data_IF_092846704573
#
_entry.id   IF_092846704573
#
_cell.length_a   1.000
_cell.length_b   1.000
_cell.length_c   1.000
_cell.angle_alpha   90.00
_cell.angle_beta   90.00
_cell.angle_gamma   90.00
#
_symmetry.space_group_name_H-M   'P 1'
#
loop_
_entity.id
_entity.type
_entity.pdbx_description
1 polymer ?
#
# COMPACT_ATOMS: atom_id res chain seq x y z
N UNK A 1 -12.19 -29.32 12.33
CA UNK A 1 -11.95 -29.30 13.95
C UNK A 1 -10.94 -29.31 14.36
N UNK A 2 -10.88 -28.29 15.80
CA UNK A 2 -9.68 -28.85 16.53
C UNK A 2 -9.34 -30.51 17.15
N UNK A 3 -8.80 -31.46 17.08
CA UNK A 3 -8.30 -32.30 17.53
C UNK A 3 -7.09 -32.49 18.88
N UNK A 4 -7.29 -32.67 19.65
CA UNK A 4 -5.95 -33.09 20.88
C UNK A 4 -6.12 -34.67 21.25
N UNK A 5 -4.40 -34.75 20.96
CA UNK A 5 -4.33 -36.22 21.51
C UNK A 5 -2.76 -36.01 22.23
N UNK A 6 -2.92 -36.82 23.53
CA UNK A 6 -1.89 -36.65 24.37
C UNK A 6 -1.30 -38.70 24.56
N UNK A 7 -0.13 -38.50 24.43
CA UNK A 7 1.19 -39.50 24.56
C UNK A 7 0.86 -40.22 26.12
N UNK A 8 0.94 -41.30 26.00
CA UNK A 8 1.30 -41.79 27.48
C UNK A 8 2.78 -41.70 27.97
N UNK A 9 3.22 -40.37 27.24
CA UNK A 9 4.24 -39.60 27.98
C UNK A 9 4.32 -38.19 28.22
N UNK A 10 3.42 -37.57 27.86
CA UNK A 10 2.58 -36.59 28.21
C UNK A 10 2.67 -35.66 27.03
N UNK A 11 3.24 -35.59 26.08
CA UNK A 11 3.19 -34.66 24.87
C UNK A 11 2.01 -34.34 23.93
N UNK A 12 1.86 -33.21 23.53
CA UNK A 12 0.02 -32.71 22.95
C UNK A 12 0.70 -32.01 21.44
N UNK A 13 -0.36 -32.88 20.31
CA UNK A 13 0.17 -32.21 19.30
C UNK A 13 -1.24 -31.58 18.60
N UNK A 14 -1.18 -30.42 17.82
CA UNK A 14 -2.58 -29.59 17.45
C UNK A 14 -2.30 -29.98 15.87
N UNK A 15 -3.70 -30.69 15.41
CA UNK A 15 -3.53 -31.07 14.32
C UNK A 15 -5.18 -30.12 13.54
N UNK A 16 -4.92 -29.74 11.81
CA UNK A 16 -6.12 -28.83 11.78
C UNK A 16 -6.56 -29.20 10.71
N UNK A 17 -7.95 -29.83 10.08
CA UNK A 17 -8.35 -30.38 8.88
C UNK A 17 -9.75 -29.47 8.22
N UNK A 18 -9.61 -29.29 7.78
CA UNK A 18 -10.72 -28.60 7.44
C UNK A 18 -12.35 -29.58 7.01
N UNK A 19 -11.88 -30.91 6.11
CA UNK A 19 -12.87 -31.62 5.51
C UNK A 19 -13.11 -33.10 5.76
N UNK A 20 -12.35 -33.68 6.76
CA UNK A 20 -11.87 -34.77 6.78
C UNK A 20 -11.99 -35.62 8.36
N UNK A 21 -12.05 -36.50 8.54
CA UNK A 21 -12.43 -37.62 9.62
C UNK A 21 -10.78 -38.07 10.15
N UNK A 22 -9.84 -38.31 11.07
CA UNK A 22 -8.93 -39.25 11.67
C UNK A 22 -9.63 -40.28 12.66
N UNK A 23 -9.51 -41.35 11.89
CA UNK A 23 -9.82 -42.86 12.71
C UNK A 23 -9.30 -43.39 13.56
N UNK A 24 -7.96 -43.42 12.72
CA UNK A 24 -6.67 -44.63 14.14
C UNK A 24 -5.65 -43.67 14.05
N UNK A 25 -4.81 -44.22 15.13
CA UNK A 25 -3.52 -43.67 15.16
C UNK A 25 -2.57 -45.47 15.16
N UNK A 26 -2.04 -45.89 14.79
CA UNK A 26 -0.59 -47.06 14.91
C UNK A 26 0.90 -46.52 15.35
N UNK A 27 0.66 -47.04 16.05
CA UNK A 27 2.38 -46.62 16.46
C UNK A 27 3.04 -48.00 16.43
N UNK A 28 4.64 -48.00 15.49
CA UNK A 28 5.78 -49.30 15.62
C UNK A 28 6.86 -48.26 15.90
N UNK A 29 7.84 -48.66 16.19
CA UNK A 29 8.94 -48.31 16.54
C UNK A 29 9.61 -47.47 15.54
N UNK A 30 9.68 -46.33 15.35
CA UNK A 30 10.15 -45.52 14.54
C UNK A 30 9.04 -44.82 13.41
N UNK A 31 8.10 -45.27 13.55
CA UNK A 31 6.53 -44.00 12.68
C UNK A 31 5.66 -44.36 13.29
N UNK A 32 4.93 -43.17 12.80
CA UNK A 32 3.30 -42.50 13.07
C UNK A 32 2.61 -43.12 11.69
N UNK A 33 1.28 -43.85 11.78
CA UNK A 33 0.49 -44.23 10.81
C UNK A 33 -0.96 -43.28 11.26
N UNK A 34 -1.43 -42.24 10.35
CA UNK A 34 -2.89 -41.53 9.89
C UNK A 34 -3.41 -42.02 8.61
N UNK A 35 -4.74 -42.34 9.10
CA UNK A 35 -5.55 -42.94 8.15
C UNK A 35 -6.62 -41.69 8.18
N UNK A 36 -7.06 -41.16 7.28
CA UNK A 36 -7.93 -40.21 6.61
C UNK A 36 -9.00 -40.43 5.77
N UNK A 37 -10.22 -40.05 6.08
CA UNK A 37 -11.54 -40.80 5.82
C UNK A 37 -12.65 -39.69 5.52
N UNK A 38 -12.91 -39.93 4.37
CA UNK A 38 -14.80 -38.36 3.94
C UNK A 38 -15.32 -38.58 5.24
N UNK A 39 -15.67 -37.34 5.20
CA UNK A 39 -16.68 -37.29 6.75
C UNK A 39 -18.13 -37.64 6.08
N UNK A 40 -18.73 -37.90 4.96
CA UNK A 40 -19.48 -38.10 4.03
C UNK A 40 -20.42 -39.73 4.58
N UNK A 41 -20.97 -39.92 5.65
CA UNK A 41 -21.38 -41.81 6.14
C UNK A 41 -21.96 -42.04 4.86
N UNK A 42 -22.36 -41.67 3.58
CA UNK A 42 -22.62 -42.56 2.50
C UNK A 42 -21.67 -42.38 1.62
N UNK A 43 -20.49 -42.37 1.96
CA UNK A 43 -19.36 -42.62 0.80
C UNK A 43 -17.69 -43.08 1.78
N UNK A 44 -17.81 -43.93 2.88
CA UNK A 44 -16.28 -43.67 3.55
C UNK A 44 -15.30 -44.50 3.29
N UNK A 45 -15.02 -44.10 1.74
CA UNK A 45 -13.80 -43.89 1.12
C UNK A 45 -12.54 -43.27 1.95
N UNK A 46 -11.67 -44.40 2.14
CA UNK A 46 -9.86 -43.82 2.88
C UNK A 46 -9.39 -42.69 1.68
N UNK A 47 -9.70 -41.63 1.80
CA UNK A 47 -9.47 -40.67 1.34
C UNK A 47 -7.11 -40.60 1.33
N UNK A 48 -6.91 -40.95 2.13
CA UNK A 48 -5.22 -40.58 2.43
C UNK A 48 -5.06 -41.27 3.22
N UNK A 49 -3.61 -42.42 3.20
CA UNK A 49 -2.80 -42.78 4.60
C UNK A 49 -1.85 -42.11 4.36
N UNK A 50 -1.20 -41.72 5.66
CA UNK A 50 0.22 -40.51 5.91
C UNK A 50 0.86 -41.35 6.67
N UNK A 51 2.55 -41.51 6.82
CA UNK A 51 3.01 -42.19 7.08
C UNK A 51 4.18 -41.10 7.93
N UNK A 52 4.21 -41.16 8.94
CA UNK A 52 5.52 -39.94 9.22
C UNK A 52 6.31 -40.80 10.11
N UNK A 53 7.86 -40.98 9.64
CA UNK A 53 8.58 -41.25 10.24
C UNK A 53 9.71 -40.68 11.58
N UNK A 54 9.80 -41.09 12.52
CA UNK A 54 10.58 -40.25 13.09
C UNK A 54 12.35 -40.28 13.01
N UNK A 55 13.08 -40.07 12.62
CA UNK A 55 14.54 -40.05 12.32
C UNK A 55 15.12 -39.70 13.47
N UNK A 56 15.82 -40.49 14.59
CA UNK A 56 16.66 -40.01 14.96
C UNK A 56 17.73 -38.68 14.54
N UNK A 57 17.66 -37.75 14.94
CA UNK A 57 19.09 -37.00 14.92
C UNK A 57 20.16 -37.74 15.44
N UNK A 58 21.17 -37.74 13.92
CA UNK A 58 22.81 -37.86 14.63
C UNK A 58 23.23 -36.83 16.21
N UNK A 59 23.43 -37.61 16.90
CA UNK A 59 24.11 -36.50 18.28
C UNK A 59 23.35 -37.21 19.15
N UNK A 60 21.80 -37.63 19.71
CA UNK A 60 21.65 -37.62 21.20
C UNK A 60 21.72 -38.71 21.88
N UNK A 61 22.86 -38.95 22.75
CA UNK A 61 22.82 -39.83 23.88
C UNK A 61 22.39 -40.02 25.00
N UNK A 62 20.70 -40.08 24.69
CA UNK A 62 20.07 -40.69 25.78
C UNK A 62 18.23 -40.89 25.27
N UNK A 63 17.17 -41.40 25.69
CA UNK A 63 15.97 -40.80 25.57
C UNK A 63 15.04 -39.99 26.11
N UNK A 64 15.10 -38.91 26.66
CA UNK A 64 14.52 -38.03 27.23
C UNK A 64 14.26 -36.51 26.08
N UNK A 65 13.45 -35.73 25.70
CA UNK A 65 12.89 -34.65 25.03
C UNK A 65 13.58 -34.80 23.37
N UNK A 66 12.56 -35.05 23.07
CA UNK A 66 12.54 -34.61 21.73
C UNK A 66 11.87 -33.03 21.32
N UNK A 67 12.35 -32.49 20.93
CA UNK A 67 12.19 -30.70 20.77
C UNK A 67 11.74 -31.18 19.38
N UNK A 68 9.90 -30.82 19.07
CA UNK A 68 9.50 -30.49 18.15
C UNK A 68 9.36 -28.97 17.14
N UNK A 69 10.52 -28.67 17.15
CA UNK A 69 11.10 -27.28 16.83
C UNK A 69 11.74 -27.45 15.10
N UNK A 70 11.98 -29.12 14.61
CA UNK A 70 12.20 -29.19 12.94
C UNK A 70 11.44 -30.20 12.53
N UNK A 71 10.61 -29.86 11.69
CA UNK A 71 10.08 -31.17 10.94
C UNK A 71 10.13 -30.81 9.84
N UNK A 72 10.89 -31.14 8.92
CA UNK A 72 10.97 -30.68 7.51
C UNK A 72 9.81 -31.54 6.56
N UNK A 73 9.45 -31.51 6.35
CA UNK A 73 8.13 -32.24 4.81
C UNK A 73 9.13 -32.53 3.87
N UNK A 74 9.97 -33.45 3.42
CA UNK A 74 10.79 -34.33 2.37
C UNK A 74 9.88 -35.57 1.96
N UNK A 75 9.40 -35.53 0.70
CA UNK A 75 8.93 -36.31 0.01
C UNK A 75 7.50 -36.94 -0.07
N UNK A 76 7.10 -35.92 -1.16
CA UNK A 76 5.86 -36.22 -1.68
C UNK A 76 6.37 -36.67 -3.51
N UNK A 77 6.91 -38.04 -3.30
CA UNK A 77 6.59 -38.86 -4.87
C UNK A 77 5.17 -39.20 -5.48
N UNK A 78 4.97 -38.25 -6.52
CA UNK A 78 3.56 -39.25 -7.44
C UNK A 78 4.00 -40.86 -7.64
N UNK A 79 3.53 -41.30 -7.32
CA UNK A 79 3.35 -42.78 -7.45
C UNK A 79 1.51 -43.12 -7.82
N UNK A 80 1.10 -43.13 -8.20
CA UNK A 80 -0.11 -43.72 -8.81
C UNK A 80 -0.42 -43.61 -10.60
N UNK A 81 -0.07 -45.20 -10.46
CA UNK A 81 -0.58 -45.66 -12.10
C UNK A 81 -2.03 -45.97 -11.68
N UNK A 82 -3.23 -45.44 -12.77
CA UNK A 82 -4.31 -46.09 -12.35
C UNK A 82 -4.54 -46.96 -13.86
N UNK A 83 -4.61 -48.28 -13.21
CA UNK A 83 -5.00 -49.66 -14.10
C UNK A 83 -6.39 -49.02 -15.09
N UNK A 84 -6.34 -49.36 -15.92
CA UNK A 84 -7.31 -49.12 -17.30
C UNK A 84 -8.31 -50.52 -17.54
N UNK A 85 -9.72 -50.12 -17.20
CA UNK A 85 -10.95 -50.83 -17.73
C UNK A 85 -10.81 -50.74 -19.21
N UNK A 86 -10.66 -52.21 -20.21
CA UNK A 86 -10.98 -52.42 -21.40
C UNK A 86 -12.22 -52.52 -21.14
N UNK A 87 -12.93 -51.55 -22.19
CA UNK A 87 -14.37 -52.31 -23.09
C UNK A 87 -14.13 -51.56 -24.09
N UNK A 88 -14.87 -52.26 -25.23
CA UNK A 88 -14.71 -52.23 -26.47
C UNK A 88 -15.42 -50.99 -27.24
N UNK A 89 -15.59 -50.58 -27.89
CA UNK A 89 -16.40 -49.61 -28.81
C UNK A 89 -16.83 -48.41 -29.18
N UNK A 90 -15.89 -48.20 -30.42
CA UNK A 90 -16.35 -47.13 -31.50
C UNK A 90 -16.46 -45.60 -31.48
N UNK A 91 -15.54 -45.09 -32.15
CA UNK A 91 -15.74 -43.59 -33.14
C UNK A 91 -14.80 -42.42 -32.40
N UNK A 92 -14.05 -41.82 -32.97
CA UNK A 92 -12.74 -40.87 -32.75
C UNK A 92 -13.93 -39.58 -32.20
N UNK A 93 -12.89 -39.03 -30.92
CA UNK A 93 -13.59 -37.56 -30.43
C UNK A 93 -11.89 -37.03 -30.76
N UNK A 94 -12.31 -35.78 -30.78
CA UNK A 94 -10.99 -34.56 -31.17
C UNK A 94 -10.91 -34.25 -29.54
N UNK A 95 -9.57 -33.96 -29.48
CA UNK A 95 -8.78 -33.57 -28.07
C UNK A 95 -10.02 -32.59 -27.68
N UNK A 96 -9.48 -32.73 -26.21
CA UNK A 96 -11.08 -32.33 -25.49
C UNK A 96 -10.41 -30.55 -25.02
N UNK A 97 -11.27 -30.05 -25.52
CA UNK A 97 -11.09 -28.39 -25.12
C UNK A 97 -10.95 -28.08 -23.79
N UNK A 98 -9.77 -27.82 -23.30
CA UNK A 98 -8.95 -27.04 -22.28
C UNK A 98 -9.74 -26.50 -21.70
N UNK A 99 -10.23 -26.69 -20.04
CA UNK A 99 -10.91 -25.55 -19.14
C UNK A 99 -10.38 -24.34 -18.67
N UNK A 100 -10.77 -23.64 -18.58
CA UNK A 100 -10.39 -22.06 -17.60
C UNK A 100 -9.61 -22.26 -17.10
N UNK A 101 -9.66 -23.32 -15.82
CA UNK A 101 -9.14 -23.87 -14.75
C UNK A 101 -7.63 -23.87 -15.16
N UNK A 102 -7.58 -24.91 -15.82
CA UNK A 102 -6.16 -25.59 -16.75
C UNK A 102 -5.35 -24.51 -17.27
N UNK A 103 -6.07 -23.69 -18.24
CA UNK A 103 -5.29 -22.75 -18.53
C UNK A 103 -4.72 -21.95 -17.48
N UNK A 104 -5.41 -21.23 -16.18
CA UNK A 104 -4.62 -20.85 -15.14
C UNK A 104 -3.95 -21.17 -15.07
N UNK A 105 -4.02 -22.50 -14.32
CA UNK A 105 -3.14 -23.76 -13.44
C UNK A 105 -1.56 -23.87 -14.28
N UNK A 106 -1.99 -24.20 -15.87
CA UNK A 106 -0.88 -23.98 -16.90
C UNK A 106 0.21 -22.57 -16.43
N UNK A 107 -0.44 -21.32 -16.27
CA UNK A 107 0.16 -20.21 -16.85
C UNK A 107 0.91 -19.60 -15.68
N UNK A 108 0.18 -20.03 -14.58
CA UNK A 108 0.51 -20.10 -13.17
C UNK A 108 2.17 -20.78 -13.16
N UNK A 109 1.77 -22.25 -12.93
CA UNK A 109 3.03 -23.23 -13.34
C UNK A 109 4.45 -22.25 -14.48
N UNK A 110 3.84 -21.86 -15.40
CA UNK A 110 4.29 -21.45 -16.32
C UNK A 110 5.12 -19.87 -16.48
N UNK A 111 4.52 -19.66 -15.40
CA UNK A 111 5.15 -18.59 -14.58
C UNK A 111 5.88 -18.61 -13.37
N UNK A 112 6.13 -19.17 -12.62
CA UNK A 112 7.09 -19.58 -11.50
C UNK A 112 5.99 -19.70 -10.44
N UNK A 113 4.93 -19.12 -10.61
CA UNK A 113 4.23 -19.16 -9.28
C UNK A 113 3.57 -20.20 -8.92
N UNK A 114 3.24 -20.35 -7.28
CA UNK A 114 2.92 -21.47 -6.56
C UNK A 114 1.39 -21.59 -6.87
N UNK A 115 0.98 -23.27 -7.44
CA UNK A 115 -0.31 -23.69 -7.88
C UNK A 115 -1.40 -23.29 -6.90
N UNK A 116 -1.17 -23.27 -5.26
CA UNK A 116 -1.87 -22.75 -4.28
C UNK A 116 -2.52 -21.64 -4.34
N UNK A 117 -2.18 -20.54 -5.82
CA UNK A 117 -3.08 -19.26 -5.77
C UNK A 117 -3.52 -19.57 -7.77
N UNK A 118 -3.50 -20.52 -7.92
CA UNK A 118 -4.17 -20.68 -9.07
C UNK A 118 -5.91 -20.70 -9.15
N UNK A 119 -6.63 -21.65 -7.75
CA UNK A 119 -8.03 -21.32 -7.49
C UNK A 119 -7.91 -20.20 -7.81
N UNK A 120 -7.31 -19.10 -6.69
CA UNK A 120 -8.08 -17.86 -6.58
C UNK A 120 -7.55 -17.08 -8.04
N UNK A 121 -6.82 -17.29 -8.50
CA UNK A 121 -6.81 -16.43 -9.85
C UNK A 121 -7.63 -17.20 -10.88
N UNK A 122 -8.46 -18.15 -10.84
CA UNK A 122 -9.63 -18.62 -11.70
C UNK A 122 -10.87 -18.41 -11.23
N UNK A 123 -11.05 -18.11 -10.17
CA UNK A 123 -12.55 -17.52 -9.55
C UNK A 123 -12.82 -15.77 -9.95
N UNK A 124 -11.72 -15.34 -10.41
CA UNK A 124 -12.41 -13.90 -10.66
C UNK A 124 -11.29 -13.72 -11.99
N UNK A 125 -12.01 -13.06 -13.20
CA UNK A 125 -11.28 -12.66 -14.33
C UNK A 125 -10.79 -11.49 -14.32
N UNK A 126 -11.20 -10.47 -13.16
CA UNK A 126 -10.38 -9.20 -13.51
C UNK A 126 -8.70 -10.27 -12.69
N UNK A 127 -8.41 -11.22 -11.69
CA UNK A 127 -7.75 -11.33 -11.17
C UNK A 127 -6.92 -11.77 -12.24
N UNK A 128 -7.46 -12.73 -13.06
CA UNK A 128 -6.55 -13.07 -14.50
C UNK A 128 -6.31 -12.62 -15.11
N UNK A 129 -6.91 -11.45 -15.50
CA UNK A 129 -5.69 -10.61 -16.46
C UNK A 129 -5.07 -9.68 -15.84
N UNK A 130 -5.20 -9.34 -14.53
CA UNK A 130 -3.86 -8.48 -13.62
C UNK A 130 -2.45 -9.73 -14.03
N UNK A 131 -2.87 -10.79 -13.67
CA UNK A 131 -2.24 -12.03 -13.32
C UNK A 131 -1.25 -12.10 -14.91
N UNK A 132 -1.95 -11.53 -15.70
CA UNK A 132 -1.63 -12.32 -17.18
C UNK A 132 -0.85 -10.75 -17.89
N UNK A 133 -0.62 -9.44 -17.22
CA UNK A 133 0.17 -8.53 -17.17
C UNK A 133 1.82 -8.82 -16.89
N UNK A 134 2.50 -8.42 -17.82
CA UNK A 134 4.25 -8.94 -17.11
C UNK A 134 4.36 -8.52 -15.41
N UNK A 135 4.36 -9.90 -14.85
CA UNK A 135 4.70 -9.76 -13.70
C UNK A 135 6.40 -10.45 -13.51
N UNK A 136 7.34 -9.91 -12.77
CA UNK A 136 8.71 -10.38 -12.41
C UNK A 136 8.79 -10.56 -10.69
N UNK A 137 9.48 -11.75 -10.14
CA UNK A 137 9.73 -11.60 -8.89
C UNK A 137 9.84 -10.38 -8.28
N UNK A 138 9.60 -10.07 -7.51
CA UNK A 138 9.65 -8.79 -6.39
C UNK A 138 11.32 -8.45 -6.47
N UNK A 139 11.84 -7.28 -6.58
CA UNK A 139 13.37 -6.99 -6.39
C UNK A 139 14.35 -7.53 -7.93
N UNK A 140 13.64 -8.21 -8.88
CA UNK A 140 14.49 -8.63 -9.92
C UNK A 140 14.62 -7.69 -10.95
N UNK A 141 15.38 -8.26 -11.75
CA UNK A 141 15.90 -7.05 -13.03
C UNK A 141 14.96 -7.27 -13.77
N UNK A 142 13.75 -8.08 -14.04
CA UNK A 142 12.83 -7.97 -15.04
C UNK A 142 11.54 -7.21 -14.60
N UNK A 143 11.70 -6.63 -12.68
CA UNK A 143 10.40 -6.23 -12.05
C UNK A 143 10.97 -4.68 -12.09
N UNK A 144 12.30 -4.64 -11.72
CA UNK A 144 13.02 -3.14 -11.66
C UNK A 144 12.59 -2.59 -13.72
N UNK A 145 12.75 -2.88 -14.52
CA UNK A 145 12.17 -2.78 -15.57
C UNK A 145 11.16 -2.06 -15.94
N UNK A 146 10.48 -3.16 -15.28
CA UNK A 146 9.02 -3.07 -15.47
C UNK A 146 7.98 -1.89 -14.70
N UNK A 147 8.88 -1.37 -13.90
CA UNK A 147 8.44 -0.17 -12.62
C UNK A 147 9.48 1.03 -13.30
N UNK A 148 9.70 0.82 -13.86
CA UNK A 148 10.57 2.06 -14.57
C UNK A 148 11.95 2.22 -14.09
N UNK A 149 12.94 1.42 -13.55
CA UNK A 149 14.07 1.41 -12.52
C UNK A 149 15.38 1.37 -13.36
N UNK A 150 15.93 2.41 -13.33
CA UNK A 150 17.34 2.29 -14.16
C UNK A 150 18.62 1.72 -13.39
N UNK A 151 19.26 0.53 -13.86
CA UNK A 151 20.11 0.27 -13.56
C UNK A 151 21.45 0.78 -13.57
N UNK A 152 21.77 1.67 -12.61
CA UNK A 152 22.85 2.74 -12.80
C UNK A 152 23.49 3.31 -11.33
N UNK A 153 24.39 3.60 -10.92
CA UNK A 153 25.37 3.95 -9.47
C UNK A 153 24.19 4.75 -8.92
N UNK A 154 24.09 4.45 -7.56
CA UNK A 154 23.63 5.67 -6.62
C UNK A 154 24.28 7.04 -6.82
N UNK A 155 23.13 7.85 -7.12
CA UNK A 155 23.12 9.51 -7.06
C UNK A 155 23.23 9.82 -5.79
N UNK A 156 24.09 11.05 -6.01
CA UNK A 156 24.87 11.75 -5.00
C UNK A 156 23.72 11.55 -3.53
N UNK A 157 24.57 11.59 -2.73
CA UNK A 157 24.06 11.41 -1.25
C UNK A 157 23.38 12.91 -0.47
N UNK A 158 21.60 12.82 -0.50
CA UNK A 158 20.71 13.67 -0.26
C UNK A 158 20.70 13.39 1.27
N UNK A 159 21.20 14.12 2.27
CA UNK A 159 21.00 13.88 3.55
C UNK A 159 19.84 15.02 3.71
N UNK A 160 18.97 14.65 4.65
CA UNK A 160 17.65 15.05 4.99
C UNK A 160 17.58 15.24 7.02
N UNK A 161 18.37 14.62 7.31
CA UNK A 161 18.86 14.40 8.70
C UNK A 161 18.68 15.50 9.62
N UNK A 162 17.17 15.46 10.78
CA UNK A 162 16.77 16.67 11.09
C UNK A 162 15.73 18.08 10.84
N UNK A 163 15.62 17.67 10.01
CA UNK A 163 14.53 18.51 8.60
C UNK A 163 13.65 18.37 9.29
N UNK A 164 12.36 19.58 9.19
CA UNK A 164 11.40 19.72 9.07
C UNK A 164 10.81 19.60 7.82
N UNK A 165 9.81 18.46 7.85
CA UNK A 165 8.55 18.31 6.58
C UNK A 165 7.20 18.89 6.77
N UNK A 166 7.09 20.27 6.29
CA UNK A 166 6.24 20.91 6.38
C UNK A 166 5.26 20.82 5.35
N UNK A 167 5.59 21.14 4.30
CA UNK A 167 5.10 20.91 2.56
C UNK A 167 6.73 21.21 1.81
N UNK A 168 5.91 19.97 0.42
CA UNK A 168 6.96 19.81 -0.59
C UNK A 168 7.65 21.44 -1.34
N UNK A 169 6.72 22.25 -1.05
CA UNK A 169 7.61 23.63 -1.53
C UNK A 169 9.01 23.44 -1.01
N UNK A 170 9.58 23.37 0.17
CA UNK A 170 10.51 23.53 0.58
C UNK A 170 11.91 22.26 0.24
N UNK A 171 11.22 21.42 -0.34
CA UNK A 171 12.07 20.31 -0.82
C UNK A 171 12.51 20.60 -2.36
N UNK A 172 13.75 20.34 -2.72
CA UNK A 172 13.87 20.05 -4.77
C UNK A 172 13.77 18.30 -5.05
N UNK A 173 13.55 18.85 -5.99
CA UNK A 173 13.06 17.85 -7.40
C UNK A 173 14.15 16.24 -6.55
N UNK A 174 15.59 16.53 -6.31
CA UNK A 174 16.32 15.74 -6.13
C UNK A 174 15.97 14.47 -4.32
N UNK A 175 15.11 15.94 -3.73
CA UNK A 175 14.77 15.06 -2.41
C UNK A 175 13.52 14.10 -2.08
N UNK A 176 12.90 15.09 -3.12
CA UNK A 176 11.60 14.01 -3.38
C UNK A 176 11.50 12.56 -3.86
N UNK A 177 12.51 12.80 -5.36
CA UNK A 177 12.70 11.58 -5.89
C UNK A 177 13.60 10.81 -4.37
N UNK A 178 14.53 10.87 -3.76
CA UNK A 178 14.68 10.46 -2.62
C UNK A 178 13.98 9.87 -1.76
N UNK A 179 13.09 10.58 -1.21
CA UNK A 179 12.22 10.14 -0.13
C UNK A 179 10.76 9.16 -1.22
N UNK A 180 10.73 9.32 -2.59
CA UNK A 180 10.32 8.45 -2.96
C UNK A 180 10.47 7.01 -3.22
N UNK A 181 12.09 7.27 -3.62
CA UNK A 181 13.17 5.66 -3.68
C UNK A 181 13.39 5.46 -2.33
N UNK A 182 13.37 6.05 -1.32
CA UNK A 182 13.34 5.17 0.12
C UNK A 182 12.68 4.59 -0.04
N UNK A 183 10.69 5.01 0.08
CA UNK A 183 9.80 4.50 -0.15
C UNK A 183 9.62 2.49 -1.11
N UNK A 184 9.77 2.82 -2.22
CA UNK A 184 10.19 2.02 -3.05
C UNK A 184 11.09 0.95 -2.53
N UNK A 185 12.14 1.44 -2.30
CA UNK A 185 13.53 0.47 -1.26
C UNK A 185 12.65 -0.28 0.09
N UNK A 186 12.13 0.23 0.55
CA UNK A 186 11.35 0.12 1.98
C UNK A 186 10.86 -0.85 1.72
N UNK A 187 9.53 -0.86 0.67
CA UNK A 187 8.90 -1.85 0.03
C UNK A 187 9.12 -2.61 -0.65
N UNK A 188 10.12 -2.77 -1.46
CA UNK A 188 10.83 -3.84 -1.92
C UNK A 188 11.28 -5.06 -0.72
N UNK A 189 12.45 -4.71 -0.01
CA UNK A 189 12.79 -5.14 1.39
C UNK A 189 11.47 -5.62 2.59
N UNK A 190 11.23 -4.95 2.57
CA UNK A 190 10.06 -5.58 3.90
C UNK A 190 8.77 -6.25 3.38
N UNK A 191 8.42 -5.48 2.38
CA UNK A 191 6.86 -6.23 1.47
C UNK A 191 7.51 -7.20 0.92
N UNK A 192 8.31 -7.20 -0.31
CA UNK A 192 8.84 -7.96 -1.36
C UNK A 192 9.12 -9.26 -1.17
N UNK A 193 10.72 -8.66 -0.34
CA UNK A 193 11.76 -9.57 0.42
C UNK A 193 11.46 -10.37 1.13
N UNK A 194 10.43 -9.74 2.31
CA UNK A 194 10.34 -9.96 3.92
C UNK A 194 11.40 -10.30 4.79
N UNK A 195 12.54 -9.27 4.72
CA UNK A 195 13.43 -8.33 4.89
C UNK A 195 12.99 -7.85 6.40
N UNK A 196 13.52 -8.61 7.67
CA UNK A 196 13.95 -7.77 9.07
C UNK A 196 14.81 -6.55 8.72
N UNK A 197 14.31 -5.29 8.45
CA UNK A 197 14.94 -4.31 8.64
C UNK A 197 14.27 -3.15 9.13
N UNK A 198 14.78 -3.13 10.10
CA UNK A 198 14.43 -2.35 11.85
C UNK A 198 15.85 -0.84 12.31
N UNK A 199 15.69 -0.30 11.36
CA UNK A 199 16.83 1.31 11.46
C UNK A 199 16.45 1.80 12.80
N UNK A 200 15.22 2.08 13.18
CA UNK A 200 14.84 3.32 13.79
C UNK A 200 14.86 2.28 15.34
N UNK A 201 15.46 1.43 15.63
CA UNK A 201 15.55 0.78 17.09
C UNK A 201 15.78 1.99 17.57
N UNK A 202 14.69 2.06 19.36
CA UNK A 202 15.61 3.04 19.87
C UNK A 202 14.52 4.19 20.14
N UNK A 203 14.40 4.66 18.63
CA UNK A 203 13.67 6.29 18.14
C UNK A 203 12.09 6.07 18.27
N UNK A 204 11.66 7.03 19.21
CA UNK A 204 10.30 7.06 19.60
C UNK A 204 9.31 8.57 18.59
N UNK A 205 8.36 8.57 18.18
CA UNK A 205 7.92 9.93 17.44
C UNK A 205 6.37 9.79 18.55
N UNK A 206 6.18 11.11 18.78
CA UNK A 206 4.94 11.76 19.16
C UNK A 206 3.75 11.79 17.82
N UNK A 207 2.45 11.40 17.96
CA UNK A 207 1.66 11.54 16.80
C UNK A 207 0.54 12.59 17.14
N UNK A 208 0.37 13.66 16.99
CA UNK A 208 -0.75 14.81 17.54
C UNK A 208 -1.79 15.01 16.38
N UNK A 209 -2.70 14.52 16.37
CA UNK A 209 -3.62 14.48 15.83
C UNK A 209 -5.35 15.01 16.13
N UNK A 210 -5.47 16.82 16.29
CA UNK A 210 -6.35 17.14 16.38
C UNK A 210 -7.89 16.91 15.57
N UNK A 211 -7.65 16.15 14.16
CA UNK A 211 -8.70 15.57 13.51
C UNK A 211 -8.39 14.04 13.03
N UNK A 212 -9.85 13.70 13.44
CA UNK A 212 -9.69 11.99 13.39
C UNK A 212 -9.38 11.69 11.85
N UNK A 213 -8.25 10.61 11.87
CA UNK A 213 -7.58 9.88 10.67
C UNK A 213 -7.11 8.01 11.13
N UNK A 214 -7.74 7.63 9.86
CA UNK A 214 -7.95 6.39 9.98
C UNK A 214 -6.03 6.28 9.26
N UNK A 215 -6.30 6.51 8.01
CA UNK A 215 -5.11 6.43 7.15
C UNK A 215 -3.76 6.64 7.19
N UNK A 216 -3.93 7.96 7.97
CA UNK A 216 -2.35 8.63 8.26
C UNK A 216 -1.81 7.86 10.19
N UNK A 217 -2.97 7.71 10.62
CA UNK A 217 -3.29 7.23 11.67
C UNK A 217 -2.01 5.59 11.64
N UNK A 218 -2.96 4.60 11.14
CA UNK A 218 -2.73 3.74 11.31
C UNK A 218 -1.38 3.76 9.78
N UNK A 219 -1.09 4.10 9.27
CA UNK A 219 -0.29 4.11 7.94
C UNK A 219 1.61 4.26 8.84
N UNK A 220 1.27 5.39 9.63
CA UNK A 220 1.96 5.95 10.56
C UNK A 220 2.50 5.01 11.86
N UNK A 221 1.83 4.90 12.35
CA UNK A 221 1.56 3.71 13.52
C UNK A 221 2.22 2.79 13.38
N UNK A 222 1.66 2.27 12.51
CA UNK A 222 2.45 0.45 11.89
C UNK A 222 3.70 0.75 11.23
N UNK A 223 3.86 2.05 10.65
CA UNK A 223 5.32 1.85 9.61
C UNK A 223 6.31 2.24 10.54
N UNK A 224 6.12 3.10 11.74
CA UNK A 224 7.34 3.11 12.38
C UNK A 224 7.88 1.70 13.53
N UNK A 225 6.62 1.37 13.75
CA UNK A 225 6.68 -0.02 14.37
C UNK A 225 7.40 -1.27 13.31
N UNK A 226 7.09 -0.96 11.81
CA UNK A 226 7.48 -2.05 11.31
C UNK A 226 9.41 -1.71 11.31
N UNK A 227 10.29 -0.28 11.44
CA UNK A 227 11.41 0.13 11.28
C UNK A 227 11.52 -0.19 12.79
N UNK A 228 11.25 -0.76 13.61
CA UNK A 228 11.76 -0.99 15.33
C UNK A 228 11.64 0.50 15.89
N UNK A 229 11.30 1.49 15.60
CA UNK A 229 10.68 2.99 16.27
C UNK A 229 9.40 2.13 17.35
N UNK A 230 9.03 3.40 17.95
CA UNK A 230 7.96 3.45 18.71
C UNK A 230 7.42 4.85 18.24
N UNK A 231 5.96 4.69 18.05
CA UNK A 231 5.22 6.24 18.07
C UNK A 231 3.92 5.69 19.29
N UNK A 232 3.50 7.13 19.65
CA UNK A 232 2.65 7.50 20.82
C UNK A 232 1.71 7.86 19.89
N UNK A 233 0.16 7.79 20.15
CA UNK A 233 -1.03 8.64 19.11
C UNK A 233 -1.05 9.80 20.60
N UNK A 234 -1.44 10.95 20.33
CA UNK A 234 -1.42 12.03 21.62
C UNK A 234 -2.90 12.56 20.80
N UNK A 235 -3.95 12.39 21.67
CA UNK A 235 -5.50 13.29 20.90
C UNK A 235 -5.56 14.17 21.55
N UNK A 236 -6.87 15.57 21.41
CA UNK A 236 -6.73 16.23 21.83
C UNK A 236 -7.71 16.44 23.27
N UNK A 237 -8.26 14.51 23.87
CA UNK A 237 -8.73 14.53 25.06
C UNK A 237 -7.17 13.89 25.63
N UNK A 238 -6.25 13.94 25.47
CA UNK A 238 -5.14 13.30 26.51
C UNK A 238 -4.13 14.47 26.57
N UNK A 239 -4.15 15.20 25.95
CA UNK A 239 -2.93 16.21 26.00
C UNK A 239 -3.11 17.74 26.54
N UNK A 240 -2.91 18.57 27.01
CA UNK A 240 -3.03 20.11 27.19
C UNK A 240 -2.94 21.03 26.47
N UNK A 241 -2.24 20.71 25.08
CA UNK A 241 -1.93 21.52 24.01
C UNK A 241 -3.35 22.35 23.19
N UNK A 242 -3.21 23.40 23.09
CA UNK A 242 -4.61 24.61 22.62
C UNK A 242 -5.53 24.60 23.95
N UNK A 243 -5.54 23.85 24.91
CA UNK A 243 -6.44 24.19 25.98
C UNK A 243 -5.93 24.45 27.24
N UNK A 244 -4.46 23.93 28.27
CA UNK A 244 -4.16 24.40 29.09
C UNK A 244 -2.48 24.39 28.86
N UNK A 245 -2.27 24.25 27.94
CA UNK A 245 -0.94 24.55 27.29
C UNK A 245 -0.71 25.32 25.98
N UNK A 246 0.18 26.23 25.99
CA UNK A 246 0.72 26.52 24.28
C UNK A 246 1.57 25.90 23.67
N UNK A 247 1.30 25.75 21.87
CA UNK A 247 2.13 25.70 21.28
C UNK A 247 3.70 25.06 21.97
N UNK A 248 4.35 26.46 22.08
CA UNK A 248 6.14 26.27 22.66
C UNK A 248 5.88 25.69 23.34
N UNK A 249 4.97 25.29 24.78
CA UNK A 249 5.73 24.90 25.80
C UNK A 249 5.64 23.12 25.38
N UNK A 250 4.46 22.94 24.70
CA UNK A 250 3.96 21.42 24.52
C UNK A 250 5.56 21.03 23.31
N UNK A 251 5.78 22.19 22.56
CA UNK A 251 6.81 21.72 21.34
C UNK A 251 8.17 21.17 22.40
N UNK A 252 8.80 22.18 23.04
CA UNK A 252 9.89 21.96 23.99
C UNK A 252 9.75 20.93 24.67
N UNK A 253 8.27 20.33 25.90
CA UNK A 253 8.61 19.57 26.44
C UNK A 253 8.61 18.33 25.62
N UNK A 254 8.04 17.99 24.12
CA UNK A 254 7.41 17.11 23.51
C UNK A 254 9.56 16.78 23.03
N UNK A 255 9.44 17.60 22.49
CA UNK A 255 11.42 17.66 22.29
C UNK A 255 12.01 17.24 22.89
N UNK A 256 11.57 16.74 24.19
CA UNK A 256 13.10 16.39 25.29
C UNK A 256 12.61 14.67 25.44
N UNK A 257 11.32 14.12 24.57
CA UNK A 257 10.85 12.51 25.16
C UNK A 257 10.45 12.21 23.76
N UNK A 258 10.74 12.51 22.71
CA UNK A 258 10.80 11.82 21.40
C UNK A 258 11.41 12.20 20.80
N UNK A 259 12.01 11.75 19.39
CA UNK A 259 12.65 12.13 18.31
C UNK A 259 12.15 12.97 17.07
N UNK A 260 10.80 12.64 16.81
CA UNK A 260 9.85 13.08 16.07
C UNK A 260 8.67 13.69 16.73
N UNK A 261 8.05 14.82 16.05
CA UNK A 261 6.66 14.80 15.94
C UNK A 261 5.69 14.58 14.42
N UNK A 262 5.57 13.85 14.47
CA UNK A 262 4.20 13.99 13.44
C UNK A 262 2.90 14.83 13.47
N UNK A 263 2.51 16.21 12.95
CA UNK A 263 1.42 16.85 13.47
C UNK A 263 0.32 17.22 12.61
N UNK A 264 -0.90 16.45 13.03
CA UNK A 264 -2.23 16.66 11.91
C UNK A 264 -3.26 17.88 12.83
N UNK A 265 -3.11 19.28 12.18
CA UNK A 265 -3.65 20.47 12.73
C UNK A 265 -4.78 20.97 11.92
N UNK A 266 -5.28 22.18 12.50
CA UNK A 266 -6.12 22.74 11.57
C UNK A 266 -5.44 23.51 10.83
N UNK A 267 -4.62 24.49 11.36
CA UNK A 267 -3.77 25.77 10.80
C UNK A 267 -2.42 25.52 10.32
N UNK A 268 -2.24 25.80 9.29
CA UNK A 268 -1.00 25.42 8.91
C UNK A 268 0.00 26.38 9.93
N UNK A 269 -0.07 27.56 10.29
CA UNK A 269 0.71 28.44 11.10
C UNK A 269 1.09 27.81 12.55
N UNK A 270 0.28 26.96 12.81
CA UNK A 270 0.16 25.68 14.37
C UNK A 270 1.51 25.07 13.92
N UNK A 271 1.33 24.54 13.10
CA UNK A 271 2.44 23.45 12.31
C UNK A 271 3.97 24.12 12.09
N UNK A 272 4.11 25.41 11.54
CA UNK A 272 5.16 26.70 11.77
C UNK A 272 5.32 26.70 13.05
N UNK A 273 4.45 26.76 13.50
CA UNK A 273 4.51 27.23 15.07
C UNK A 273 5.59 26.09 15.85
N UNK A 274 4.86 24.84 15.92
CA UNK A 274 5.39 23.47 16.38
C UNK A 274 7.12 23.04 16.17
N UNK A 275 7.38 23.63 14.63
CA UNK A 275 8.41 23.50 13.68
C UNK A 275 9.55 24.39 14.24
N UNK A 276 9.23 25.89 14.56
CA UNK A 276 10.01 26.89 15.02
C UNK A 276 10.66 26.39 16.67
N UNK A 277 9.70 26.01 17.38
CA UNK A 277 10.29 26.08 18.56
C UNK A 277 10.77 24.57 19.46
N UNK A 278 10.44 23.31 18.35
CA UNK A 278 10.79 22.16 18.26
C UNK A 278 12.14 21.78 18.19
N UNK A 279 12.85 21.34 18.95
CA UNK A 279 14.45 20.87 18.39
C UNK A 279 14.56 19.26 18.41
N UNK A 280 13.03 19.03 17.50
CA UNK A 280 13.59 17.17 17.22
C UNK A 280 12.59 18.12 15.43
N UNK A 281 12.32 16.89 14.54
CA UNK A 281 11.84 17.19 12.98
C UNK A 281 10.15 16.96 13.49
N UNK A 282 9.96 17.88 12.77
CA UNK A 282 8.56 18.09 12.53
C UNK A 282 8.17 17.37 11.21
N UNK A 283 6.55 16.82 11.68
CA UNK A 283 6.33 16.56 10.04
C UNK A 283 5.14 16.79 9.90
N UNK A 284 4.11 17.50 8.62
CA UNK A 284 2.95 17.44 8.25
C UNK A 284 1.85 16.33 7.76
N UNK A 285 1.25 16.05 8.91
CA UNK A 285 0.87 15.22 8.76
C UNK A 285 -0.91 15.54 7.93
N UNK A 286 -1.32 16.68 7.95
CA UNK A 286 -2.71 17.55 7.17
C UNK A 286 -2.42 18.80 7.99
N UNK A 287 -2.75 20.23 6.99
CA UNK A 287 -2.91 21.32 8.07
C UNK A 287 -4.48 21.86 6.76
N UNK A 288 -4.73 22.60 7.27
CA UNK A 288 -6.18 23.28 5.94
C UNK A 288 -5.05 23.43 4.85
N UNK A 289 -3.74 23.97 4.73
CA UNK A 289 -3.27 24.61 3.88
C UNK A 289 -1.95 23.27 2.42
N UNK A 290 -1.81 22.57 3.63
CA UNK A 290 -1.39 21.19 3.26
C UNK A 290 -1.38 20.35 3.12
N UNK A 291 -1.17 18.82 2.72
CA UNK A 291 -1.10 17.42 2.77
C UNK A 291 0.15 16.75 1.80
N UNK A 292 1.31 16.97 2.57
CA UNK A 292 2.24 16.28 1.29
C UNK A 292 2.66 15.39 1.64
N UNK A 293 2.10 14.51 2.72
CA UNK A 293 2.43 13.29 2.99
C UNK A 293 1.43 12.40 2.10
N UNK A 294 0.20 12.46 1.43
CA UNK A 294 -0.69 11.88 0.48
C UNK A 294 0.27 12.34 -0.69
N UNK A 295 0.72 13.34 -1.22
CA UNK A 295 1.08 13.19 -2.83
C UNK A 295 2.19 12.79 -2.81
N UNK A 296 3.03 12.19 -1.69
CA UNK A 296 4.45 11.64 -1.71
C UNK A 296 3.25 10.16 -1.92
N UNK A 297 2.37 9.39 -1.85
CA UNK A 297 1.78 8.39 -2.09
C UNK A 297 1.14 8.17 -3.47
N UNK A 298 0.50 9.32 -3.66
CA UNK A 298 0.05 9.68 -4.72
C UNK A 298 1.28 9.45 -6.10
N UNK A 299 2.59 10.23 -5.93
CA UNK A 299 3.33 10.02 -6.77
C UNK A 299 3.97 8.67 -6.30
N UNK A 300 4.10 8.34 -5.82
CA UNK A 300 4.66 6.46 -5.66
C UNK A 300 3.90 5.53 -6.34
N UNK A 301 2.74 5.64 -6.12
CA UNK A 301 1.46 4.98 -6.88
C UNK A 301 1.28 5.52 -8.54
N UNK A 302 1.70 6.32 -9.08
CA UNK A 302 1.74 6.84 -10.52
C UNK A 302 3.17 6.06 -10.79
N UNK A 303 4.34 6.72 -10.41
CA UNK A 303 5.54 5.64 -10.72
C UNK A 303 5.25 4.13 -10.43
N UNK A 304 4.31 3.29 -9.35
CA UNK A 304 4.63 2.23 -9.67
C UNK A 304 3.44 1.61 -11.03
N UNK A 305 2.88 2.45 -10.78
CA UNK A 305 1.61 2.37 -12.25
C UNK A 305 2.26 2.79 -13.66
N UNK A 306 3.19 4.14 -14.24
CA UNK A 306 3.18 4.40 -15.52
C UNK A 306 4.84 4.03 -15.67
N UNK A 307 5.21 3.56 -14.43
CA UNK A 307 7.16 3.96 -14.61
C UNK A 307 7.70 5.01 -14.94
N UNK A 308 7.14 6.03 -14.90
CA UNK A 308 8.31 7.36 -15.24
C UNK A 308 6.59 8.55 -14.53
N UNK A 309 7.20 9.56 -14.36
CA UNK A 309 6.18 10.06 -14.15
C UNK A 309 6.02 11.92 -14.64
N UNK A 310 7.27 11.89 -15.64
CA UNK A 310 7.53 13.32 -16.46
C UNK A 310 6.28 12.81 -17.78
N UNK A 311 5.69 14.45 -18.12
CA UNK A 311 4.86 14.17 -18.92
C UNK A 311 3.40 14.26 -18.86
N UNK A 312 2.94 13.43 -17.69
CA UNK A 312 2.02 12.87 -17.59
C UNK A 312 1.00 14.05 -16.70
N UNK A 313 -0.33 14.09 -17.39
CA UNK A 313 -0.93 14.78 -17.16
C UNK A 313 -2.38 14.60 -15.72
N UNK A 314 -2.30 14.97 -14.79
CA UNK A 314 -3.08 15.22 -13.57
C UNK A 314 -4.01 16.08 -13.87
N UNK A 315 -5.78 15.75 -13.81
CA UNK A 315 -7.05 16.65 -13.62
C UNK A 315 -7.17 16.78 -12.66
N UNK A 316 -7.33 17.85 -11.62
CA UNK A 316 -7.95 17.63 -10.39
C UNK A 316 -9.47 18.10 -11.00
N UNK A 317 -10.48 17.91 -10.21
CA UNK A 317 -12.24 17.96 -10.47
C UNK A 317 -12.23 17.85 -8.84
N UNK A 318 -12.10 19.39 -8.61
CA UNK A 318 -12.74 19.87 -7.04
C UNK A 318 -12.56 21.13 -5.95
N UNK A 319 -12.35 20.93 -4.94
CA UNK A 319 -12.44 22.41 -4.17
C UNK A 319 -10.47 22.78 -4.41
N UNK A 320 -10.63 23.64 -4.30
CA UNK A 320 -9.30 24.22 -4.43
C UNK A 320 -8.63 24.36 -2.86
N UNK A 321 -8.40 23.31 -2.12
CA UNK A 321 -8.22 22.76 -1.17
C UNK A 321 -6.76 21.99 -1.05
N UNK A 322 -6.24 21.93 0.27
CA UNK A 322 -4.99 21.46 0.76
C UNK A 322 -3.88 20.03 -0.23
N UNK A 323 -5.05 19.18 -0.70
CA UNK A 323 -4.64 17.91 -1.63
C UNK A 323 -4.01 18.84 -2.34
N UNK A 324 -4.92 19.29 -3.96
CA UNK A 324 -4.30 20.27 -4.91
C UNK A 324 -3.29 20.77 -4.59
N UNK A 325 -3.36 21.68 -3.34
CA UNK A 325 -2.12 23.08 -3.02
C UNK A 325 -0.90 21.84 -2.89
N UNK A 326 -1.01 20.71 -2.69
CA UNK A 326 0.17 19.91 -2.06
C UNK A 326 0.79 19.24 -3.40
N UNK A 327 0.00 19.25 -4.33
CA UNK A 327 -0.10 18.60 -5.78
C UNK A 327 0.59 19.78 -6.65
N UNK A 328 0.35 20.73 -6.41
CA UNK A 328 0.89 21.96 -6.81
C UNK A 328 2.65 22.33 -6.79
N UNK A 329 2.82 21.99 -5.43
CA UNK A 329 3.82 22.02 -5.03
C UNK A 329 4.79 21.13 -5.56
N UNK A 330 4.71 19.91 -5.78
CA UNK A 330 5.16 18.46 -6.24
C UNK A 330 5.20 18.12 -7.78
N UNK A 331 4.24 18.03 -8.01
CA UNK A 331 4.24 17.95 -9.92
C UNK A 331 4.97 18.57 -10.65
N UNK A 332 5.46 19.93 -10.62
CA UNK A 332 6.12 20.74 -11.28
C UNK A 332 7.71 20.18 -11.28
N UNK A 333 8.01 20.06 -9.95
CA UNK A 333 9.36 19.44 -9.94
C UNK A 333 9.42 17.98 -10.44
N UNK A 334 8.38 17.49 -10.57
CA UNK A 334 8.27 15.59 -11.21
C UNK A 334 8.33 15.82 -12.53
N UNK A 335 8.02 17.15 -13.04
CA UNK A 335 7.87 17.06 -14.44
C UNK A 335 6.33 16.68 -14.82
N UNK A 336 5.53 16.78 -13.97
CA UNK A 336 3.79 16.75 -13.80
C UNK A 336 3.14 18.08 -15.00
N UNK A 337 2.28 17.77 -15.91
CA UNK A 337 1.14 18.64 -16.04
C UNK A 337 -0.17 18.90 -15.18
N UNK A 338 -0.61 19.95 -14.16
CA UNK A 338 -1.75 20.25 -13.91
C UNK A 338 -3.07 20.66 -14.81
N UNK A 339 -4.00 20.08 -14.81
CA UNK A 339 -5.67 20.99 -15.03
C UNK A 339 -6.40 20.89 -13.89
N UNK A 340 -6.43 21.73 -13.73
CA UNK A 340 -7.48 22.08 -12.50
C UNK A 340 -8.54 22.81 -13.01
N UNK A 341 -9.76 22.07 -12.57
CA UNK A 341 -11.23 22.42 -12.76
C UNK A 341 -11.81 22.77 -10.81
N UNK A 342 -11.86 24.27 -10.77
CA UNK A 342 -12.83 23.96 -9.32
C UNK A 342 -13.88 25.40 -9.43
N UNK A 343 -15.26 24.92 -8.69
CA UNK A 343 -16.38 25.94 -9.20
C UNK A 343 -15.64 27.58 -8.52
N UNK A 344 -16.47 28.04 -8.99
CA UNK A 344 -16.43 29.30 -8.62
C UNK A 344 -16.09 29.77 -7.63
N UNK A 345 -15.42 30.45 -6.57
CA UNK A 345 -15.46 30.93 -5.23
C UNK A 345 -14.38 29.79 -3.89
N UNK A 346 -14.50 29.10 -5.25
CA UNK A 346 -13.85 27.35 -4.70
C UNK A 346 -11.89 27.40 -5.22
N UNK A 347 -11.75 28.15 -5.78
CA UNK A 347 -10.24 28.19 -6.18
C UNK A 347 -9.01 28.03 -4.95
N UNK A 348 -7.81 27.52 -5.95
CA UNK A 348 -6.98 27.19 -5.25
C UNK A 348 -6.36 28.84 -4.50
N UNK A 349 -5.78 28.61 -3.10
CA UNK A 349 -5.58 29.97 -2.56
C UNK A 349 -4.71 30.57 -3.27
N UNK A 350 -4.67 31.83 -3.63
CA UNK A 350 -3.81 33.05 -4.36
C UNK A 350 -2.35 33.08 -4.61
N UNK A 351 -1.51 32.72 -3.07
CA UNK A 351 -0.24 32.74 -3.01
C UNK A 351 0.17 31.09 -3.26
N UNK A 352 -0.11 30.02 -3.06
CA UNK A 352 -0.32 28.72 -3.34
C UNK A 352 0.10 28.89 -4.52
N UNK A 353 -0.99 29.79 -5.94
CA UNK A 353 -1.49 29.45 -6.96
C UNK A 353 -0.07 29.74 -7.83
N UNK A 354 0.35 31.71 -7.09
CA UNK A 354 1.45 32.26 -8.14
C UNK A 354 3.04 31.19 -7.82
N UNK A 355 3.30 30.58 -6.44
CA UNK A 355 4.40 29.79 -6.18
C UNK A 355 4.33 28.53 -7.44
N UNK A 356 3.02 27.97 -7.42
CA UNK A 356 3.01 26.75 -8.37
C UNK A 356 3.16 27.10 -9.73
N UNK A 357 3.03 29.00 -10.42
CA UNK A 357 3.08 29.17 -11.82
C UNK A 357 4.71 29.51 -11.99
N UNK A 358 5.00 29.67 -10.77
CA UNK A 358 6.44 29.77 -10.63
C UNK A 358 7.26 29.04 -11.15
N UNK A 359 7.30 27.73 -10.10
CA UNK A 359 7.79 26.31 -10.77
C UNK A 359 7.28 25.69 -11.73
N UNK A 360 6.08 25.79 -12.42
CA UNK A 360 5.81 25.50 -13.58
C UNK A 360 6.84 25.79 -14.89
N UNK A 361 7.10 27.49 -14.73
CA UNK A 361 7.65 28.44 -15.47
C UNK A 361 9.47 27.56 -15.10
N UNK A 362 9.82 27.49 -13.96
CA UNK A 362 11.44 27.09 -14.05
C UNK A 362 11.43 25.38 -14.22
N UNK A 363 10.28 24.46 -13.72
CA UNK A 363 10.49 23.43 -14.52
C UNK A 363 10.08 22.96 -16.11
N UNK A 364 9.37 23.96 -16.69
CA UNK A 364 8.65 23.41 -18.01
C UNK A 364 7.42 22.54 -18.07
N UNK A 365 7.00 22.96 -17.00
CA UNK A 365 5.13 21.92 -17.34
C UNK A 365 4.87 23.16 -16.94
N UNK A 366 3.34 22.60 -17.16
CA UNK A 366 2.00 23.60 -17.43
C UNK A 366 1.35 23.16 -16.27
N UNK A 367 0.34 24.04 -15.76
CA UNK A 367 -0.57 24.62 -14.85
C UNK A 367 -1.84 25.20 -15.49
N UNK A 368 -3.10 24.42 -15.76
CA UNK A 368 -4.24 25.52 -16.38
C UNK A 368 -5.02 25.05 -15.22
N UNK A 369 -6.27 26.14 -15.01
CA UNK A 369 -7.01 26.37 -14.04
C UNK A 369 -8.56 26.63 -15.05
N UNK A 370 -9.57 26.41 -14.42
CA UNK A 370 -10.80 26.29 -15.35
C UNK A 370 -11.78 26.20 -14.43
N UNK A 371 -12.99 26.53 -15.23
CA UNK A 371 -14.43 26.09 -13.92
C UNK A 371 -14.73 24.95 -14.79
N UNK A 372 -14.76 24.12 -15.48
CA UNK A 372 -15.07 23.46 -16.60
C UNK A 372 -14.58 21.52 -16.18
N UNK A 373 -14.82 21.20 -15.45
CA UNK A 373 -14.42 19.60 -15.21
C UNK A 373 -14.06 19.06 -16.60
N UNK A 374 -15.03 18.98 -17.42
CA UNK A 374 -14.85 18.28 -19.00
C UNK A 374 -13.24 19.13 -19.73
N UNK A 375 -13.10 20.26 -19.73
CA UNK A 375 -12.03 21.01 -19.88
C UNK A 375 -10.57 20.44 -19.15
N UNK A 376 -10.64 20.34 -17.93
CA UNK A 376 -9.73 19.46 -17.11
C UNK A 376 -9.04 18.29 -17.17
N UNK A 377 -10.23 17.38 -17.31
CA UNK A 377 -10.37 16.16 -17.71
C UNK A 377 -9.84 15.73 -19.64
N UNK A 378 -9.92 16.66 -20.19
CA UNK A 378 -8.99 16.29 -21.68
C UNK A 378 -7.86 15.86 -21.88
N UNK A 379 -7.69 15.11 -22.22
CA UNK A 379 -6.31 14.28 -22.58
C UNK A 379 -5.67 13.66 -21.19
N UNK A 380 -6.37 13.86 -19.78
CA UNK A 380 -5.59 13.50 -18.77
C UNK A 380 -5.57 11.90 -18.60
N UNK A 381 -4.02 11.84 -18.37
CA UNK A 381 -3.74 10.68 -17.93
C UNK A 381 -3.99 10.02 -16.58
N UNK A 382 -4.61 11.04 -15.39
CA UNK A 382 -5.11 11.06 -14.13
C UNK A 382 -5.69 11.90 -13.73
N UNK A 383 -7.22 11.60 -13.67
CA UNK A 383 -7.91 11.95 -12.67
C UNK A 383 -8.17 11.93 -11.70
N UNK A 384 -8.36 13.09 -10.74
CA UNK A 384 -7.99 13.54 -8.74
C UNK A 384 -9.48 13.72 -8.63
N UNK A 385 -9.92 13.04 -7.74
CA UNK A 385 -10.93 14.09 -6.68
C UNK A 385 -10.64 13.76 -5.62
N UNK A 386 -11.15 14.85 -4.91
CA UNK A 386 -11.41 15.04 -3.40
C UNK A 386 -12.46 14.84 -2.25
N UNK A 387 -12.63 14.68 -1.29
CA UNK A 387 -13.94 15.54 -0.33
C UNK A 387 -13.92 16.95 -0.26
N UNK A 388 -15.25 17.33 -0.90
CA UNK A 388 -15.70 18.83 -0.44
C UNK A 388 -15.71 18.90 0.82
N UNK A 389 -14.43 19.94 0.99
CA UNK A 389 -14.08 19.95 2.58
C UNK A 389 -15.28 21.38 2.80
N UNK A 390 -15.97 21.92 2.50
CA UNK A 390 -17.05 22.90 2.69
C UNK A 390 -18.55 22.11 3.46
N UNK A 391 -18.28 21.26 2.81
CA UNK A 391 -20.19 20.31 3.03
C UNK A 391 -20.10 19.90 4.65
N UNK A 392 -19.25 19.71 5.79
CA UNK A 392 -19.57 18.89 6.53
C UNK A 392 -19.17 19.70 8.07
N UNK A 393 -19.06 20.45 8.27
CA UNK A 393 -18.82 21.75 9.50
C UNK A 393 -19.62 23.63 9.22
N UNK A 394 -20.32 23.33 7.87
CA UNK A 394 -21.06 24.53 7.70
C UNK A 394 -22.62 24.78 7.54
N UNK A 395 -23.07 26.11 8.30
CA UNK A 395 -25.38 25.42 8.27
C UNK A 395 -25.69 25.24 7.14
N UNK A 396 -26.41 24.32 7.01
CA UNK A 396 -27.56 23.95 6.18
C UNK A 396 -27.47 24.90 4.84
N UNK A 397 -27.81 26.01 5.03
CA UNK A 397 -27.36 27.22 3.62
C UNK A 397 -26.52 27.06 3.09
N UNK A 398 -25.09 27.17 3.23
CA UNK A 398 -23.90 27.10 2.65
C UNK A 398 -23.87 25.82 2.30
N UNK A 399 -24.28 24.72 2.99
CA UNK A 399 -24.00 23.54 2.53
C UNK A 399 -25.06 23.20 1.04
N UNK A 400 -25.95 23.60 1.04
CA UNK A 400 -26.93 23.94 -0.06
C UNK A 400 -26.45 24.36 -1.26
N UNK A 401 -25.69 25.63 -0.90
CA UNK A 401 -25.07 26.67 -1.77
C UNK A 401 -23.60 25.77 -2.29
N UNK A 402 -22.93 25.04 -1.73
CA UNK A 402 -21.55 24.89 -1.80
C UNK A 402 -22.55 22.90 -3.14
N UNK A 403 -23.42 22.36 -2.46
CA UNK A 403 -23.95 21.11 -3.51
C UNK A 403 -24.51 21.86 -4.71
N UNK A 404 -24.88 22.91 -4.87
CA UNK A 404 -25.25 23.72 -5.97
C UNK A 404 -23.99 24.25 -7.09
N UNK A 405 -22.86 24.70 -6.34
CA UNK A 405 -21.86 24.86 -7.12
C UNK A 405 -20.90 24.07 -7.59
N UNK A 406 -20.69 22.88 -6.76
CA UNK A 406 -20.59 21.75 -7.59
C UNK A 406 -21.22 20.72 -8.54
N UNK A 407 -22.51 21.27 -8.82
CA UNK A 407 -23.28 20.01 -10.14
C UNK A 407 -22.12 20.36 -10.95
N UNK A 408 -21.95 18.91 -11.66
CA UNK A 408 -20.79 18.58 -12.58
C UNK A 408 -19.87 18.18 -12.09
N UNK A 409 -19.43 18.34 -10.74
CA UNK A 409 -17.89 18.35 -10.57
C UNK A 409 -17.99 16.65 -10.11
N UNK A 410 -18.92 15.74 -10.42
CA UNK A 410 -18.71 14.42 -9.86
C UNK A 410 -18.02 12.99 -10.68
N UNK A 411 -16.75 13.21 -10.71
CA UNK A 411 -16.36 11.92 -11.35
C UNK A 411 -16.99 10.99 -12.11
N UNK A 412 -17.22 10.22 -12.79
CA UNK A 412 -17.94 9.62 -13.49
C UNK A 412 -17.28 9.13 -15.29
N UNK A 413 -17.51 8.15 -15.40
CA UNK A 413 -17.13 7.42 -16.50
C UNK A 413 -17.67 8.27 -17.80
N UNK A 414 -18.33 9.38 -17.81
CA UNK A 414 -18.86 10.67 -18.38
C UNK A 414 -17.44 11.42 -18.98
N UNK A 415 -16.93 11.78 -17.59
CA UNK A 415 -15.75 12.82 -17.33
C UNK A 415 -14.39 11.53 -17.79
N UNK A 416 -14.48 10.37 -17.87
CA UNK A 416 -13.60 9.45 -18.01
C UNK A 416 -13.60 9.45 -19.39
N UNK A 417 -14.22 9.75 -20.22
CA UNK A 417 -14.40 9.41 -22.34
C UNK A 417 -13.51 10.43 -22.68
N UNK A 418 -13.41 11.88 -22.09
CA UNK A 418 -12.63 12.66 -22.76
C UNK A 418 -11.11 12.55 -22.06
N UNK A 419 -10.73 11.77 -21.14
CA UNK A 419 -9.77 11.82 -20.63
C UNK A 419 -8.59 10.28 -21.68
N UNK A 420 -7.95 10.74 -21.42
CA UNK A 420 -6.37 9.90 -22.16
C UNK A 420 -6.93 8.60 -22.23
N UNK A 421 -6.58 7.65 -23.21
CA UNK A 421 -7.54 6.16 -23.35
C UNK A 421 -7.13 5.00 -22.22
N UNK A 422 -6.01 5.27 -21.54
CA UNK A 422 -5.49 4.48 -20.80
C UNK A 422 -5.58 5.36 -19.37
N UNK A 423 -6.26 6.27 -18.83
CA UNK A 423 -6.33 7.23 -17.58
C UNK A 423 -6.74 6.31 -16.59
N UNK A 424 -6.07 6.59 -15.52
CA UNK A 424 -6.40 6.11 -13.94
C UNK A 424 -6.84 6.99 -12.98
N UNK A 425 -7.48 6.63 -11.90
CA UNK A 425 -7.94 7.54 -10.88
C UNK A 425 -7.58 7.29 -9.80
N UNK A 426 -7.25 8.60 -8.64
CA UNK A 426 -6.84 8.35 -7.35
C UNK A 426 -8.11 9.55 -6.67
N UNK A 427 -8.03 9.19 -5.73
CA UNK A 427 -8.72 9.66 -3.92
C UNK A 427 -7.93 9.22 -2.94
N UNK A 428 -7.47 10.60 -1.66
CA UNK A 428 -7.09 10.26 -0.67
C UNK A 428 -7.80 9.52 0.37
N UNK A 429 -9.18 10.23 0.06
CA UNK A 429 -10.00 9.35 1.06
C UNK A 429 -10.42 9.79 2.65
N UNK A 430 -11.32 9.60 3.10
CA UNK A 430 -12.89 9.02 2.76
C UNK A 430 -13.45 9.43 1.55
N UNK A 431 -14.12 8.79 1.03
CA UNK A 431 -14.94 9.34 -0.46
C UNK A 431 -16.28 9.47 0.43
N UNK A 432 -16.69 9.80 -0.47
CA UNK A 432 -18.17 9.75 -0.80
C UNK A 432 -18.74 9.84 -2.35
N UNK A 433 -20.46 9.94 -2.33
CA UNK A 433 -21.02 9.49 -3.66
C UNK A 433 -21.44 10.71 -4.46
N UNK A 434 -20.67 11.58 -4.05
CA UNK A 434 -21.34 13.11 -4.47
C UNK A 434 -19.85 13.80 -5.41
N UNK A 435 -19.17 12.95 -5.29
CA UNK A 435 -17.63 13.29 -5.14
C UNK A 435 -17.00 12.23 -6.39
N UNK A 436 -17.43 11.28 -6.48
CA UNK A 436 -17.11 10.31 -7.39
C UNK A 436 -18.24 8.92 -7.97
N UNK A 437 -18.80 8.68 -8.98
CA UNK A 437 -19.51 7.63 -8.63
C UNK A 437 -18.37 6.00 -8.51
N UNK A 438 -19.87 4.80 -8.10
CA UNK A 438 -18.89 3.82 -7.85
C UNK A 438 -18.40 3.45 -8.53
N UNK A 439 -18.93 3.11 -9.90
CA UNK A 439 -18.57 2.37 -11.85
C UNK A 439 -16.76 3.15 -11.58
N UNK A 440 -16.26 4.35 -11.46
CA UNK A 440 -15.02 4.97 -11.43
C UNK A 440 -14.62 3.93 -10.13
N UNK A 441 -15.05 4.74 -9.23
CA UNK A 441 -13.89 4.62 -7.87
C UNK A 441 -13.71 3.28 -7.48
N UNK A 442 -14.60 2.02 -7.91
CA UNK A 442 -14.69 0.42 -8.07
C UNK A 442 -14.26 -0.02 -9.68
N UNK A 443 -13.54 0.43 -10.16
CA UNK A 443 -13.37 -0.05 -11.43
C UNK A 443 -11.69 -0.39 -11.88
N UNK A 444 -11.27 -0.85 -12.59
CA UNK A 444 -9.81 -1.40 -12.80
C UNK A 444 -9.16 -0.26 -12.98
N UNK A 445 -9.60 0.68 -13.10
CA UNK A 445 -9.08 2.29 -13.91
C UNK A 445 -8.54 3.33 -12.24
N UNK A 446 -9.19 2.32 -10.95
CA UNK A 446 -8.96 2.79 -9.75
C UNK A 446 -7.49 2.51 -8.76
N UNK A 447 -6.98 3.43 -8.62
CA UNK A 447 -5.97 2.98 -7.77
C UNK A 447 -6.08 3.46 -6.42
N UNK A 448 -7.00 3.25 -6.13
CA UNK A 448 -7.35 4.19 -4.55
C UNK A 448 -7.11 3.44 -3.74
N UNK A 449 -6.58 1.75 -3.56
CA UNK A 449 -6.28 1.03 -2.44
C UNK A 449 -4.44 1.02 -2.90
N UNK A 450 -3.89 0.68 -4.00
CA UNK A 450 -2.52 1.09 -3.91
C UNK A 450 -2.16 2.51 -3.23
N UNK A 451 -2.94 3.70 -3.88
CA UNK A 451 -2.80 5.19 -3.18
C UNK A 451 -2.92 4.94 -1.58
N UNK A 452 -4.08 4.24 -0.77
CA UNK A 452 -3.75 3.90 0.77
C UNK A 452 -3.06 3.32 0.80
N UNK A 453 -2.19 1.74 0.56
CA UNK A 453 -1.18 1.58 0.87
C UNK A 453 -0.31 1.91 0.73
N UNK A 454 0.52 2.39 -0.28
CA UNK A 454 1.64 3.75 -0.58
C UNK A 454 1.59 4.89 0.86
N UNK A 455 0.74 5.30 1.40
CA UNK A 455 1.12 5.90 2.19
C UNK A 455 1.91 5.24 3.53
N UNK A 456 1.71 4.59 3.82
CA UNK A 456 2.67 3.98 4.58
C UNK A 456 4.01 3.92 4.39
N UNK A 457 4.00 3.20 3.50
CA UNK A 457 5.59 3.17 2.34
C UNK A 457 6.41 4.55 2.13
N UNK A 458 5.73 5.79 2.18
CA UNK A 458 5.83 6.95 1.84
C UNK A 458 6.18 7.65 3.21
N UNK A 459 5.42 7.38 4.25
CA UNK A 459 5.58 7.92 5.87
C UNK A 459 6.89 7.27 6.27
N UNK A 460 6.83 5.70 6.01
CA UNK A 460 7.64 5.58 6.67
C UNK A 460 9.58 6.08 6.31
N UNK A 461 9.36 6.39 4.35
CA UNK A 461 10.59 6.92 4.05
C UNK A 461 11.11 8.42 4.45
N UNK A 462 10.07 9.16 4.67
CA UNK A 462 9.70 10.44 5.21
C UNK A 462 10.86 10.29 6.82
N UNK A 463 10.15 9.63 7.68
CA UNK A 463 10.51 9.32 8.90
C UNK A 463 11.74 9.00 9.04
N UNK A 464 12.19 8.19 8.30
CA UNK A 464 13.25 7.36 8.36
C UNK A 464 14.64 8.48 7.85
N UNK A 465 13.84 9.15 6.60
CA UNK A 465 15.21 10.19 5.98
C UNK A 465 15.31 11.23 7.06
N UNK A 466 14.08 11.63 7.88
CA UNK A 466 14.69 12.55 8.88
C UNK A 466 15.37 12.17 10.15
N UNK A 467 15.68 10.99 10.44
CA UNK A 467 15.95 10.71 11.76
C UNK A 467 17.18 10.06 11.32
N UNK A 468 17.62 9.09 10.25
CA UNK A 468 18.92 8.60 9.95
C UNK A 468 19.45 8.70 8.62
N UNK A 469 20.88 8.52 8.18
CA UNK A 469 21.07 8.48 7.06
C UNK A 469 21.07 7.29 6.24
N UNK A 470 19.72 7.28 5.53
CA UNK A 470 19.53 5.70 4.87
C UNK A 470 20.05 6.39 3.51
N UNK A 471 20.46 5.00 3.60
CA UNK A 471 20.97 4.65 1.66
C UNK A 471 20.42 3.42 1.48
N UNK A 472 19.31 4.01 -0.03
CA UNK A 472 18.93 3.06 -1.24
C UNK A 472 19.63 1.72 -1.03
N UNK A 473 19.35 0.37 -1.43
CA UNK A 473 19.90 -0.27 -2.09
C UNK A 473 19.52 -1.41 -3.19
N UNK A 474 18.12 -0.66 -3.35
CA UNK A 474 17.49 -0.72 -4.80
C UNK A 474 17.81 -0.11 -5.87
N UNK A 475 17.48 -0.08 -7.42
CA UNK A 475 17.97 0.87 -8.37
C UNK A 475 17.53 2.06 -8.31
N UNK A 476 17.52 2.97 -8.63
CA UNK A 476 16.78 4.12 -8.60
C UNK A 476 15.73 4.10 -9.80
N UNK A 477 14.16 4.42 -9.37
CA UNK A 477 13.66 4.79 -10.06
C UNK A 477 13.60 5.76 -11.06
N UNK A 478 13.44 5.59 -12.43
CA UNK A 478 13.07 6.70 -13.50
C UNK A 478 12.03 7.24 -13.24
N UNK A 479 12.33 8.73 -12.80
CA UNK A 479 11.25 9.77 -12.01
C UNK A 479 10.98 11.02 -13.16
#
# INVERSE_FOLDING_TARGET
MWGYWRHEFGTQCLFWTSDAKIKDFVTSSGSIRLQVYSKDPHDPHLFQDIVINLERGRGAQSPAELDLEYLTFTGMEDHTTFLRPSVQGKRSRGRPRETWRRSVEREVKRRGFSLNEAPSIAADRSRWRDFQKPHAPPGSEQDWKLRGYALGKPSEHVSMLGRNFLTLRDFSPFEIQQILWTAADLKTRIKGTRELYRPLVGKRAALILQKRSTRTRLSTETGINLLGGKSYFLSPDDIHLGVNETIKDSARVLSGFVDLILARMYKHEDVESLAAESSVPIVNALSELYHPLQILADMQTLQDHFGNLRGLTVAWVGDGNNIIHSYMMAAPKLGFNLKIASPKGYETCPNVTKDAEKLAKQYGTQIFHTTDPREACEDADVLVTDRRIKNSTRPEEEKLECLKAFQGYQVSHRLGKVAAKDWVFLHCGPRKQDEVDDAVFYSERSLVWREAENRKWTVMAVVLLLLEDHICTTPKPDY
#
